data_IF_920710608089
#
_entry.id   IF_920710608089
#
_cell.length_a   1.000
_cell.length_b   1.000
_cell.length_c   1.000
_cell.angle_alpha   90.00
_cell.angle_beta   90.00
_cell.angle_gamma   90.00
#
_symmetry.space_group_name_H-M   'P 1'
#
loop_
_entity.id
_entity.type
_entity.pdbx_description
1 polymer ?
#
# COMPACT_ATOMS: atom_id res chain seq x y z
N UNK A 1 -2.61 14.84 -0.02
CA UNK A 1 -1.95 14.00 0.95
C UNK A 1 -1.46 14.48 2.19
N UNK A 2 -1.77 14.34 2.89
CA UNK A 2 -1.59 15.12 4.34
C UNK A 2 -0.73 14.56 5.66
N UNK A 3 0.11 13.17 5.29
CA UNK A 3 0.87 12.68 5.59
C UNK A 3 1.54 11.06 4.68
N UNK A 4 2.90 11.18 4.94
CA UNK A 4 3.41 9.72 4.31
C UNK A 4 4.30 9.48 5.37
N UNK A 5 4.25 8.51 5.84
CA UNK A 5 5.15 7.49 6.95
C UNK A 5 4.84 5.96 6.85
N UNK A 6 6.49 5.55 7.62
CA UNK A 6 6.14 3.86 7.78
C UNK A 6 5.33 4.31 9.17
N UNK A 7 4.82 2.56 9.31
CA UNK A 7 4.24 2.36 10.15
C UNK A 7 4.42 0.57 11.24
N UNK A 8 5.13 0.63 12.16
CA UNK A 8 5.45 -0.09 12.60
C UNK A 8 3.92 -1.74 13.34
N UNK A 9 2.76 -0.98 13.61
CA UNK A 9 1.21 -1.83 13.67
C UNK A 9 1.19 -2.34 12.46
N UNK A 10 1.17 -1.94 11.34
CA UNK A 10 0.62 -2.54 10.38
C UNK A 10 0.90 -4.02 9.85
N UNK A 11 -0.32 -5.02 10.76
CA UNK A 11 -0.19 -6.37 10.15
C UNK A 11 0.02 -6.54 8.54
N UNK A 12 0.69 -6.71 7.63
CA UNK A 12 0.44 -7.09 6.34
C UNK A 12 -0.07 -8.05 6.11
N UNK A 13 -0.08 -9.28 6.68
CA UNK A 13 -1.01 -10.69 6.48
C UNK A 13 -2.19 -10.56 7.01
N UNK A 14 -3.16 -9.62 6.89
CA UNK A 14 -4.41 -9.27 7.01
C UNK A 14 -5.24 -8.76 5.93
N UNK A 15 -4.44 -7.70 5.17
CA UNK A 15 -4.83 -7.12 4.31
C UNK A 15 -3.94 -6.51 2.93
N UNK A 16 -3.48 -8.02 2.55
CA UNK A 16 -2.08 -8.06 1.96
C UNK A 16 -2.65 -7.07 0.98
N UNK A 17 -1.46 -5.83 0.69
CA UNK A 17 -1.01 -4.76 -0.19
C UNK A 17 -1.39 -3.24 0.50
N UNK A 18 -2.00 -3.04 0.65
CA UNK A 18 -2.98 -1.80 1.69
C UNK A 18 -3.53 -1.51 2.73
N UNK A 19 -3.47 -1.17 3.63
CA UNK A 19 -4.23 -0.68 4.74
C UNK A 19 -5.13 0.65 4.12
N UNK A 20 -5.93 0.54 3.63
CA UNK A 20 -6.52 1.74 3.51
C UNK A 20 -7.13 2.13 5.07
N UNK A 21 -6.45 3.21 5.92
CA UNK A 21 -6.95 3.76 6.75
C UNK A 21 -7.27 5.25 6.26
N UNK A 22 -8.41 5.06 5.57
CA UNK A 22 -9.19 6.99 5.57
C UNK A 22 -9.26 6.75 7.05
N UNK A 23 -8.50 7.88 8.07
CA UNK A 23 -9.55 8.20 9.59
C UNK A 23 -10.29 9.75 9.19
N UNK A 24 -11.69 9.20 9.02
CA UNK A 24 -12.26 10.35 9.40
C UNK A 24 -12.35 10.85 10.44
N UNK A 25 -11.95 12.13 10.48
CA UNK A 25 -11.65 13.04 11.89
C UNK A 25 -12.58 14.36 11.28
N UNK A 26 -13.78 14.58 12.54
CA UNK A 26 -14.71 15.52 12.47
C UNK A 26 -14.07 16.75 13.17
N UNK A 27 -14.21 17.62 12.78
CA UNK A 27 -13.78 19.05 13.15
C UNK A 27 -14.97 19.90 12.72
N UNK A 28 -15.14 20.59 13.84
CA UNK A 28 -16.76 21.50 13.93
C UNK A 28 -17.79 20.92 12.59
N UNK A 29 -18.63 19.89 13.11
CA UNK A 29 -19.84 19.62 13.18
C UNK A 29 -19.37 18.90 11.07
N UNK A 30 -18.53 18.60 10.57
CA UNK A 30 -18.17 18.42 9.33
C UNK A 30 -16.82 17.46 9.60
N UNK A 31 -17.52 15.93 9.06
CA UNK A 31 -16.42 15.09 8.67
C UNK A 31 -15.07 15.81 7.60
N UNK A 32 -14.06 15.79 7.85
CA UNK A 32 -13.19 15.73 6.64
C UNK A 32 -12.10 15.08 6.51
N UNK A 33 -12.53 14.24 5.43
CA UNK A 33 -10.85 12.95 4.97
C UNK A 33 -10.22 13.88 4.73
N UNK A 34 -8.82 13.63 5.46
CA UNK A 34 -7.36 13.79 5.15
C UNK A 34 -7.33 12.26 4.58
N UNK A 35 -6.65 12.16 3.38
CA UNK A 35 -5.46 11.26 2.93
C UNK A 35 -4.44 11.16 3.47
N UNK A 36 -4.23 10.09 4.31
CA UNK A 36 -2.43 9.49 4.58
C UNK A 36 -2.26 8.43 4.43
N UNK A 37 -1.18 8.14 3.34
CA UNK A 37 -0.42 6.84 3.12
C UNK A 37 0.25 6.26 4.58
N UNK A 38 -0.05 5.05 4.62
CA UNK A 38 0.76 4.29 5.73
C UNK A 38 1.74 3.32 5.30
N UNK A 39 3.18 3.03 4.77
CA UNK A 39 3.66 1.77 4.52
C UNK A 39 4.44 1.09 6.19
N UNK A 40 4.41 -0.45 5.71
CA UNK A 40 4.50 -0.80 6.91
C UNK A 40 5.89 -1.13 6.92
N UNK A 41 6.56 -1.66 8.06
CA UNK A 41 7.95 -1.04 8.10
C UNK A 41 9.06 -2.07 7.80
N UNK A 42 8.26 -3.07 7.13
CA UNK A 42 8.99 -4.41 6.62
C UNK A 42 9.27 -3.71 4.98
N UNK A 43 8.98 -3.13 4.55
CA UNK A 43 9.41 -2.16 3.22
C UNK A 43 10.55 -1.48 3.57
N UNK A 44 11.03 -1.12 4.52
CA UNK A 44 12.66 -0.34 4.49
C UNK A 44 13.45 -1.09 3.96
N UNK A 45 13.63 -2.79 4.45
CA UNK A 45 14.49 -4.02 3.87
C UNK A 45 14.10 -4.74 2.72
N UNK A 46 12.69 -4.43 2.38
CA UNK A 46 12.20 -5.08 0.84
C UNK A 46 13.54 -4.47 -0.52
N UNK A 47 12.83 -4.82 -1.06
CA UNK A 47 13.20 -4.09 -2.67
C UNK A 47 12.38 -2.99 -2.78
N UNK A 48 13.29 -2.14 -3.42
CA UNK A 48 13.11 -0.61 -3.65
C UNK A 48 11.30 -0.81 -5.11
N UNK A 49 11.59 -1.64 -5.85
CA UNK A 49 10.23 -1.96 -6.72
C UNK A 49 9.28 -2.37 -5.83
N UNK A 50 9.23 -3.18 -4.84
CA UNK A 50 7.82 -3.20 -3.86
C UNK A 50 7.19 -2.20 -3.19
N UNK A 51 8.15 -1.02 -2.70
CA UNK A 51 7.96 0.23 -2.36
C UNK A 51 7.38 0.96 -3.09
N UNK A 52 7.91 1.33 -4.04
CA UNK A 52 7.16 1.73 -5.67
C UNK A 52 5.70 1.17 -5.80
N UNK A 53 5.81 -0.02 -5.76
CA UNK A 53 4.21 -0.41 -6.39
C UNK A 53 3.36 -0.23 -5.14
N UNK A 54 3.27 -0.05 -4.17
CA UNK A 54 3.19 0.19 -2.81
C UNK A 54 2.17 1.62 -2.40
N UNK A 55 3.56 2.64 -3.11
CA UNK A 55 2.96 3.59 -3.13
C UNK A 55 2.21 3.96 -4.35
N UNK A 56 2.13 3.35 -5.68
CA UNK A 56 1.58 3.67 -6.74
C UNK A 56 -0.15 3.04 -6.77
N UNK A 57 -0.41 1.66 -5.46
CA UNK A 57 -1.51 1.35 -5.23
C UNK A 57 -2.43 2.30 -4.34
N UNK A 58 -1.40 2.54 -3.34
CA UNK A 58 -1.91 4.04 -2.65
C UNK A 58 -2.28 5.13 -3.29
N UNK A 59 -1.65 5.54 -4.35
CA UNK A 59 -1.88 6.74 -4.46
C UNK A 59 -2.93 6.14 -6.03
N UNK A 60 -3.53 5.45 -6.38
CA UNK A 60 -4.38 5.06 -7.20
C UNK A 60 -5.88 5.31 -6.77
N UNK A 61 -5.47 4.96 -5.10
CA UNK A 61 -6.68 4.88 -3.97
C UNK A 61 -7.44 6.26 -3.55
N UNK A 62 -6.69 7.09 -4.34
CA UNK A 62 -7.07 8.69 -3.93
C UNK A 62 -8.11 8.81 -4.95
N UNK A 63 -8.03 8.22 -5.96
CA UNK A 63 -9.18 8.45 -6.99
C UNK A 63 -9.85 7.24 -7.16
N UNK A 64 -9.51 6.12 -7.06
CA UNK A 64 -10.38 4.62 -7.51
C UNK A 64 -10.46 3.62 -6.53
N UNK A 65 -11.96 3.70 -5.44
CA UNK A 65 -11.51 3.00 -4.24
C UNK A 65 -11.75 2.01 -4.52
N UNK A 66 -12.10 1.09 -5.42
CA UNK A 66 -11.98 -0.86 -5.59
C UNK A 66 -11.03 -0.90 -6.26
N UNK A 67 -10.83 -2.17 -6.38
CA UNK A 67 -9.82 -2.66 -6.91
C UNK A 67 -10.60 -3.05 -7.93
N UNK A 68 -11.10 -2.55 -9.26
CA UNK A 68 -11.62 -2.47 -10.35
C UNK A 68 -10.87 -2.13 -11.77
N UNK A 69 -11.32 -2.61 -13.23
CA UNK A 69 -10.54 -1.99 -13.85
C UNK A 69 -10.02 -0.90 -13.95
N UNK A 70 -10.88 0.42 -13.42
CA UNK A 70 -10.09 1.53 -13.88
C UNK A 70 -8.99 1.56 -12.81
N UNK A 71 -9.21 1.30 -12.01
CA UNK A 71 -7.73 1.33 -10.54
C UNK A 71 -6.88 0.29 -11.29
N UNK A 72 -6.73 -0.58 -11.85
CA UNK A 72 -5.55 -1.52 -12.17
C UNK A 72 -5.12 -0.55 -13.58
N UNK A 73 -5.80 -0.28 -14.40
CA UNK A 73 -5.25 0.82 -15.50
C UNK A 73 -4.60 2.00 -15.06
N UNK A 74 -5.08 2.34 -13.71
CA UNK A 74 -4.70 3.98 -13.37
C UNK A 74 -3.14 3.49 -12.80
N UNK A 75 -3.32 2.28 -11.86
CA UNK A 75 -1.81 2.19 -11.40
C UNK A 75 -0.52 1.72 -12.46
N UNK A 76 -1.06 0.86 -13.32
CA UNK A 76 -0.45 0.51 -14.63
C UNK A 76 0.51 1.62 -15.71
N UNK A 77 -0.51 2.99 -15.84
CA UNK A 77 -0.41 4.31 -15.90
C UNK A 77 0.68 4.47 -15.20
N UNK A 78 0.64 4.54 -13.60
CA UNK A 78 1.86 5.15 -12.99
C UNK A 78 3.09 3.98 -12.88
N UNK A 79 2.72 3.07 -12.84
CA UNK A 79 4.13 1.75 -13.05
C UNK A 79 3.32 0.94 -13.65
N UNK A 80 3.89 0.91 -15.21
CA UNK A 80 4.04 -0.28 -16.69
C UNK A 80 4.08 -1.82 -15.64
N UNK A 81 5.09 -1.90 -15.23
CA UNK A 81 5.27 -3.43 -14.59
C UNK A 81 3.88 -4.09 -13.20
N UNK A 82 3.48 -3.18 -12.75
CA UNK A 82 2.19 -3.32 -11.70
C UNK A 82 2.03 -4.43 -11.11
N UNK A 83 1.28 -4.89 -11.89
CA UNK A 83 0.55 -6.00 -12.11
C UNK A 83 2.00 -7.35 -11.44
N UNK A 84 3.17 -7.37 -12.01
CA UNK A 84 4.09 -8.55 -12.17
C UNK A 84 4.81 -7.70 -10.24
N UNK A 85 4.57 -6.17 -9.80
CA UNK A 85 5.42 -6.01 -8.81
C UNK A 85 4.60 -6.65 -7.57
N UNK A 86 3.18 -6.18 -7.86
CA UNK A 86 2.10 -6.57 -6.59
C UNK A 86 2.26 -8.08 -6.54
N UNK A 87 2.15 -8.95 -7.61
CA UNK A 87 2.52 -10.22 -7.57
C UNK A 87 3.46 -10.75 -6.79
N UNK A 88 4.71 -10.05 -6.92
CA UNK A 88 6.00 -10.56 -6.49
C UNK A 88 6.12 -9.67 -5.24
N UNK A 89 5.44 -8.95 -5.23
CA UNK A 89 5.02 -8.33 -3.31
C UNK A 89 4.52 -9.51 -2.57
N UNK A 90 3.53 -10.03 -3.06
CA UNK A 90 2.47 -10.49 -2.54
C UNK A 90 3.10 -12.22 -2.05
N UNK A 91 3.96 -13.03 -3.42
CA UNK A 91 4.83 -13.93 -3.37
C UNK A 91 6.06 -13.23 -2.28
N UNK A 92 6.68 -12.18 -1.98
CA UNK A 92 7.98 -12.19 -0.39
C UNK A 92 7.17 -11.72 0.33
N UNK A 93 6.00 -11.45 0.37
CA UNK A 93 5.17 -11.42 2.18
C UNK A 93 4.71 -12.36 2.12
N UNK A 94 4.27 -13.49 2.08
CA UNK A 94 4.09 -15.31 1.78
C UNK A 94 5.27 -15.25 2.57
N UNK A 95 6.51 -15.49 1.39
CA UNK A 95 7.70 -16.18 2.30
C UNK A 95 8.01 -15.41 3.66
N UNK A 96 8.05 -14.46 3.59
CA UNK A 96 8.16 -14.00 4.92
C UNK A 96 7.21 -14.50 6.16
N UNK A 97 6.20 -14.65 6.27
CA UNK A 97 5.28 -15.68 6.75
C UNK A 97 5.32 -16.60 7.32
N UNK A 98 6.18 -17.67 6.45
CA UNK A 98 5.86 -18.91 6.03
C UNK A 98 7.49 -19.07 6.94
N UNK A 99 8.65 -18.91 6.44
CA UNK A 99 10.06 -18.85 6.23
C UNK A 99 10.78 -18.04 7.04
N UNK A 100 10.11 -16.57 7.05
CA UNK A 100 11.21 -15.47 7.62
C UNK A 100 12.32 -14.49 7.13
N UNK A 101 12.80 -14.32 7.17
CA UNK A 101 13.35 -13.39 6.63
C UNK A 101 13.81 -13.13 5.38
N UNK A 102 14.42 -13.12 4.07
CA UNK A 102 14.73 -13.51 3.26
C UNK A 102 16.41 -12.69 3.15
N UNK A 103 16.37 -11.51 3.64
CA UNK A 103 18.03 -10.38 2.96
C UNK A 103 18.36 -10.49 4.46
N UNK A 104 19.58 -11.07 4.68
CA UNK A 104 19.78 -10.52 6.67
C UNK A 104 21.03 -9.07 6.53
#
# INVERSE_FOLDING_TARGET
>A
LSKVAYDSKIHVMKHALGLHTAISRVQGGKLKAKAEIRVATVFKVAPEPFLRMIVVHELAHLKEKDHNKAFYSLCCHMEPDYHQLEFDTRLYLTHLSLFGELYA
#
